data_IF_423796336936
#
_entry.id   IF_423796336936
#
_cell.length_a   1.000
_cell.length_b   1.000
_cell.length_c   1.000
_cell.angle_alpha   90.00
_cell.angle_beta   90.00
_cell.angle_gamma   90.00
#
_symmetry.space_group_name_H-M   'P 1'
#
loop_
_entity.id
_entity.type
_entity.pdbx_description
1 polymer ?
#
# COMPACT_ATOMS: atom_id res chain seq x y z
N UNK A 1 -19.44 12.23 -4.28
CA UNK A 1 -18.52 13.43 -4.90
C UNK A 1 -17.14 13.80 -4.83
N UNK A 2 -16.85 14.18 -5.64
CA UNK A 2 -15.22 14.73 -5.32
C UNK A 2 -15.57 16.35 -4.89
N UNK A 3 -14.72 16.42 -3.52
CA UNK A 3 -14.61 18.04 -3.30
C UNK A 3 -13.64 18.93 -4.78
N UNK A 4 -14.00 19.80 -5.42
CA UNK A 4 -13.22 20.65 -6.68
C UNK A 4 -12.15 21.56 -5.78
N UNK A 5 -12.13 21.43 -4.21
CA UNK A 5 -10.71 22.45 -4.14
C UNK A 5 -9.79 21.27 -3.41
N UNK A 6 -10.37 20.23 -2.91
CA UNK A 6 -9.32 19.93 -1.76
C UNK A 6 -8.91 18.13 -2.66
N UNK A 7 -9.65 17.67 -3.54
CA UNK A 7 -9.77 16.29 -4.40
C UNK A 7 -10.44 15.30 -3.88
N UNK A 8 -10.71 15.62 -2.23
CA UNK A 8 -11.31 14.49 -1.50
C UNK A 8 -12.68 13.76 -1.93
N UNK A 9 -12.61 12.46 -1.77
CA UNK A 9 -14.29 11.86 -2.03
C UNK A 9 -14.87 12.35 -0.65
N UNK A 10 -15.90 12.47 -0.95
CA UNK A 10 -17.15 12.94 0.26
C UNK A 10 -18.36 12.44 -0.19
N UNK A 11 -19.44 11.91 0.75
CA UNK A 11 -20.34 11.38 0.40
C UNK A 11 -21.50 12.42 -0.39
N UNK A 12 -22.20 11.83 -1.19
CA UNK A 12 -23.11 12.65 -2.06
C UNK A 12 -24.21 13.62 -1.42
N UNK A 13 -24.03 13.98 -0.33
CA UNK A 13 -25.27 14.33 0.43
C UNK A 13 -24.93 15.71 1.67
N UNK A 14 -23.65 15.79 1.30
CA UNK A 14 -22.72 16.88 1.92
C UNK A 14 -22.29 18.23 1.45
N UNK A 15 -22.76 18.87 2.23
CA UNK A 15 -23.39 20.39 1.57
C UNK A 15 -21.36 21.20 2.39
N UNK A 16 -20.72 20.19 2.87
CA UNK A 16 -19.63 21.37 3.26
C UNK A 16 -18.50 20.07 2.92
N UNK A 17 -17.38 20.29 2.45
CA UNK A 17 -16.43 18.99 2.62
C UNK A 17 -15.69 18.88 4.41
N UNK A 18 -16.22 17.91 4.36
CA UNK A 18 -15.42 17.47 6.10
C UNK A 18 -14.21 17.63 6.24
N UNK A 19 -12.83 17.21 4.98
CA UNK A 19 -11.63 18.14 5.15
C UNK A 19 -11.16 19.41 5.17
N UNK A 20 -11.41 19.91 4.15
CA UNK A 20 -10.95 20.96 3.71
C UNK A 20 -12.16 22.39 4.51
N UNK A 21 -13.67 21.83 4.80
CA UNK A 21 -14.34 23.01 5.13
C UNK A 21 -15.29 23.40 3.88
N UNK A 22 -15.16 23.66 2.71
CA UNK A 22 -15.43 24.26 1.11
C UNK A 22 -16.99 24.08 1.16
N UNK A 23 -17.94 24.83 0.81
CA UNK A 23 -18.79 24.86 0.91
C UNK A 23 -19.83 24.17 -0.58
N UNK A 24 -20.33 22.66 -0.89
CA UNK A 24 -20.27 22.38 -2.18
C UNK A 24 -21.75 22.76 -2.48
N UNK A 25 -22.37 23.55 -2.28
CA UNK A 25 -23.52 24.04 -2.81
C UNK A 25 -23.65 24.99 -3.50
N UNK A 26 -23.79 24.68 -4.68
CA UNK A 26 -23.62 25.97 -5.74
C UNK A 26 -25.08 27.04 -5.76
N UNK A 27 -24.81 28.56 -5.62
CA UNK A 27 -25.46 29.32 -6.08
C UNK A 27 -24.35 30.55 -5.32
N UNK A 28 -23.94 31.11 -7.10
CA UNK A 28 -23.51 31.99 -7.29
C UNK A 28 -23.88 33.60 -6.93
N UNK A 29 -23.51 34.03 -4.97
CA UNK A 29 -24.08 35.12 -4.81
C UNK A 29 -23.05 36.25 -4.70
N UNK A 30 -22.86 37.32 -5.44
CA UNK A 30 -21.76 38.23 -5.79
C UNK A 30 -21.91 38.94 -4.53
N UNK A 31 -20.99 38.96 -3.49
CA UNK A 31 -21.36 39.83 -2.95
C UNK A 31 -19.67 41.01 -3.03
N UNK A 32 -20.30 42.23 -3.03
CA UNK A 32 -18.83 43.26 -3.50
C UNK A 32 -18.30 43.85 -2.21
N UNK A 33 -16.84 43.62 -2.69
CA UNK A 33 -15.93 44.08 -1.98
C UNK A 33 -16.32 45.28 -1.35
N UNK A 34 -16.33 45.90 -0.14
CA UNK A 34 -16.51 46.69 0.77
C UNK A 34 -14.96 46.65 1.70
N UNK A 35 -14.33 47.69 1.61
CA UNK A 35 -12.58 47.96 2.16
C UNK A 35 -13.29 48.29 3.38
N UNK A 36 -12.52 47.84 4.38
CA UNK A 36 -12.84 48.74 6.04
C UNK A 36 -11.93 48.22 6.24
N UNK A 37 -10.67 49.34 6.26
CA UNK A 37 -9.76 49.96 6.94
C UNK A 37 -9.91 50.31 7.99
N UNK A 38 -9.24 48.67 9.48
CA UNK A 38 -9.72 49.53 10.52
C UNK A 38 -7.83 49.53 11.05
N UNK A 39 -7.86 50.81 11.36
CA UNK A 39 -6.78 51.73 12.04
C UNK A 39 -6.52 50.30 13.52
N UNK A 40 -5.42 50.32 14.19
CA UNK A 40 -5.18 49.77 15.43
C UNK A 40 -5.24 50.93 16.17
N UNK A 41 -6.14 50.27 17.17
CA UNK A 41 -6.90 51.16 18.27
C UNK A 41 -5.20 50.60 19.47
N UNK A 42 -4.39 51.85 19.73
CA UNK A 42 -3.39 51.48 21.05
C UNK A 42 -4.56 52.40 22.01
N UNK A 43 -4.49 51.49 23.15
CA UNK A 43 -5.58 52.40 23.88
C UNK A 43 -4.32 52.98 24.93
N UNK A 44 -4.53 54.74 24.74
CA UNK A 44 -4.05 55.71 25.47
C UNK A 44 -4.14 55.54 27.00
N UNK A 45 -3.08 55.34 27.56
CA UNK A 45 -3.12 55.16 29.11
C UNK A 45 -3.58 57.12 29.16
N UNK A 46 -4.62 57.39 29.90
CA UNK A 46 -4.67 58.66 30.60
C UNK A 46 -4.15 59.12 31.69
N UNK A 47 -3.61 60.09 31.58
CA UNK A 47 -2.80 60.75 32.44
C UNK A 47 -3.41 61.33 33.45
N UNK A 48 -3.50 60.68 35.18
CA UNK A 48 -4.00 60.85 36.08
C UNK A 48 -3.98 62.17 36.44
N UNK A 49 -4.94 63.33 36.14
CA UNK A 49 -4.74 64.84 36.70
C UNK A 49 -4.98 64.81 38.00
N UNK A 50 -3.27 65.46 38.22
CA UNK A 50 -3.28 66.07 39.89
C UNK A 50 -4.21 67.20 40.46
N UNK A 51 -4.91 66.84 40.76
CA UNK A 51 -5.48 68.18 41.08
C UNK A 51 -4.66 68.82 42.79
N UNK A 52 -4.06 69.84 42.68
CA UNK A 52 -3.49 70.80 43.35
C UNK A 52 -4.43 71.26 44.51
N UNK A 53 -4.54 70.99 45.60
CA UNK A 53 -4.82 71.86 46.54
C UNK A 53 -3.82 72.15 47.44
N UNK A 54 -3.92 73.21 47.37
CA UNK A 54 -3.01 73.88 48.03
C UNK A 54 -3.90 74.19 49.31
N UNK A 55 -3.59 74.75 50.56
CA UNK A 55 -3.76 75.75 51.79
C UNK A 55 -4.67 74.88 52.87
N UNK A 56 -3.56 74.38 53.90
CA UNK A 56 -3.77 75.00 54.86
C UNK A 56 -2.38 74.40 56.53
N UNK A 57 -1.42 75.03 56.54
CA UNK A 57 -0.82 75.00 57.76
C UNK A 57 -1.73 74.60 58.37
N UNK A 58 -1.58 73.95 59.72
CA UNK A 58 -0.47 74.94 61.35
C UNK A 58 1.02 74.09 61.35
N UNK A 59 1.59 74.85 62.14
CA UNK A 59 2.88 74.03 62.65
C UNK A 59 3.12 72.94 63.55
N UNK A 60 4.19 72.60 63.64
CA UNK A 60 4.30 71.50 64.86
C UNK A 60 5.09 69.99 64.28
N UNK A 61 6.01 69.60 64.51
CA UNK A 61 6.32 68.45 65.04
C UNK A 61 7.60 67.97 64.09
N UNK A 62 8.74 68.39 64.11
CA UNK A 62 10.43 67.71 63.34
C UNK A 62 10.41 66.39 63.05
N UNK A 63 9.08 65.70 63.70
CA UNK A 63 9.06 64.19 63.08
C UNK A 63 8.67 63.21 62.20
N UNK A 64 8.12 63.85 61.84
CA UNK A 64 6.43 63.79 60.91
C UNK A 64 8.04 63.15 59.18
N UNK A 65 8.63 63.93 59.19
CA UNK A 65 9.20 64.33 57.38
C UNK A 65 9.78 62.97 57.20
N UNK A 66 10.40 61.77 58.39
CA UNK A 66 11.12 60.71 57.69
C UNK A 66 10.17 59.75 57.81
N UNK A 67 8.95 59.57 58.03
CA UNK A 67 7.95 58.63 58.04
C UNK A 67 7.37 58.40 56.21
N UNK A 68 6.81 60.04 56.08
CA UNK A 68 6.46 60.95 54.43
C UNK A 68 7.63 60.19 53.13
N UNK A 69 8.72 59.86 53.93
CA UNK A 69 9.68 59.04 52.43
C UNK A 69 10.15 57.29 52.44
N UNK A 70 9.30 57.06 53.64
CA UNK A 70 9.72 55.52 54.06
C UNK A 70 8.67 54.89 52.78
N UNK A 71 6.97 55.24 53.42
CA UNK A 71 6.40 54.49 52.84
C UNK A 71 6.40 54.22 51.13
N UNK A 72 6.99 55.42 50.58
CA UNK A 72 7.15 55.52 48.81
C UNK A 72 7.87 54.64 48.76
N UNK A 73 9.43 54.53 49.33
CA UNK A 73 10.37 53.78 48.83
C UNK A 73 10.31 52.02 49.41
N UNK A 74 9.35 51.85 50.27
CA UNK A 74 8.93 50.68 50.64
C UNK A 74 7.82 50.34 49.29
N UNK A 75 6.96 50.83 49.33
CA UNK A 75 5.86 51.00 47.77
C UNK A 75 6.81 50.49 45.90
N UNK A 76 7.62 51.31 46.54
CA UNK A 76 8.88 50.95 45.10
C UNK A 76 9.82 49.89 45.41
N UNK A 77 9.91 49.32 46.45
CA UNK A 77 10.95 48.41 46.68
C UNK A 77 10.22 46.90 46.44
N UNK A 78 8.52 46.74 46.68
CA UNK A 78 7.77 45.87 46.60
C UNK A 78 7.31 45.75 45.48
N UNK A 79 7.75 46.84 44.34
CA UNK A 79 7.02 47.00 43.28
C UNK A 79 8.75 46.48 42.05
N UNK A 80 9.58 46.65 42.76
CA UNK A 80 10.58 46.01 42.08
C UNK A 80 11.20 44.61 42.43
N UNK A 81 10.49 44.01 43.95
CA UNK A 81 10.72 42.26 43.85
C UNK A 81 9.60 42.14 43.18
N UNK A 82 8.47 42.79 43.30
CA UNK A 82 7.54 41.89 42.01
C UNK A 82 7.69 41.77 40.54
N UNK A 83 8.43 42.86 40.00
CA UNK A 83 9.12 42.95 38.91
C UNK A 83 10.45 41.42 38.62
N UNK A 84 11.01 42.04 40.05
CA UNK A 84 12.35 40.48 39.60
C UNK A 84 11.24 39.17 39.90
N UNK A 85 10.28 38.99 40.34
CA UNK A 85 9.61 37.54 41.12
C UNK A 85 8.98 37.51 39.46
N UNK A 86 8.87 38.55 39.09
CA UNK A 86 7.47 37.94 37.97
C UNK A 86 8.15 38.09 36.67
N UNK A 87 9.52 38.08 36.56
CA UNK A 87 10.76 38.18 35.13
C UNK A 87 11.16 37.14 35.89
N UNK A 88 11.30 36.26 37.29
CA UNK A 88 11.91 35.01 37.33
C UNK A 88 11.75 33.86 36.03
N UNK A 89 12.99 33.14 35.81
CA UNK A 89 12.39 31.87 34.23
C UNK A 89 11.62 31.55 34.66
N UNK A 90 11.27 30.81 35.98
CA UNK A 90 10.56 29.61 36.17
C UNK A 90 8.97 30.24 35.88
N UNK A 91 8.70 31.33 36.66
CA UNK A 91 7.64 32.05 36.36
C UNK A 91 7.24 32.60 35.11
N UNK A 92 8.30 32.92 34.07
CA UNK A 92 7.90 33.63 32.73
C UNK A 92 7.81 32.03 32.09
N UNK A 93 8.39 30.83 32.18
CA UNK A 93 8.43 29.84 31.62
C UNK A 93 6.86 29.41 31.86
N UNK A 94 6.19 29.12 32.95
CA UNK A 94 5.04 28.54 33.58
C UNK A 94 3.86 29.76 32.92
N UNK A 95 3.84 30.73 32.98
CA UNK A 95 2.83 31.69 31.86
C UNK A 95 3.48 31.33 30.42
N UNK A 96 4.11 30.87 29.87
CA UNK A 96 4.38 30.62 28.47
C UNK A 96 3.07 29.18 28.50
N UNK A 97 3.58 28.21 29.39
CA UNK A 97 2.99 26.98 29.28
C UNK A 97 1.87 27.36 29.43
N UNK A 98 1.27 28.16 30.70
CA UNK A 98 -0.51 28.14 30.27
C UNK A 98 -1.07 28.75 28.96
N UNK A 99 0.28 29.44 28.34
CA UNK A 99 -0.56 30.50 27.42
C UNK A 99 -0.75 29.15 26.36
N UNK A 100 0.23 28.52 25.99
CA UNK A 100 0.34 27.44 25.10
C UNK A 100 -1.06 26.35 25.26
N UNK A 101 -0.91 26.18 26.33
CA UNK A 101 -2.75 25.27 26.85
C UNK A 101 -3.85 25.95 26.58
N UNK A 102 -3.67 27.33 26.66
CA UNK A 102 -5.23 28.44 26.10
C UNK A 102 -5.47 28.07 24.81
N UNK A 103 -3.88 27.97 23.93
CA UNK A 103 -4.03 28.27 22.42
C UNK A 103 -4.70 26.74 21.86
N UNK A 104 -4.18 25.88 22.57
CA UNK A 104 -4.19 24.56 22.20
C UNK A 104 -6.31 24.44 22.45
N UNK A 105 -6.61 24.83 23.66
CA UNK A 105 -7.79 24.65 24.09
C UNK A 105 -8.50 25.46 22.71
N UNK A 106 -8.29 26.07 22.25
CA UNK A 106 -9.28 27.33 21.18
C UNK A 106 -8.39 26.60 19.52
N UNK A 107 -7.82 25.39 19.52
CA UNK A 107 -7.24 24.47 18.23
C UNK A 107 -6.35 26.06 17.42
N UNK A 108 -5.50 26.64 18.07
CA UNK A 108 -4.57 27.53 17.71
C UNK A 108 -3.24 27.17 17.71
N UNK A 109 -3.20 25.76 16.98
CA UNK A 109 -2.20 24.76 17.07
C UNK A 109 -0.55 25.78 17.00
N UNK A 110 -0.45 26.69 15.87
CA UNK A 110 0.65 26.87 15.59
C UNK A 110 0.98 27.98 17.15
N UNK A 111 -0.25 28.74 17.40
CA UNK A 111 0.10 29.69 18.39
C UNK A 111 0.85 29.15 19.84
N UNK A 112 0.08 27.73 19.80
CA UNK A 112 0.65 27.13 21.33
C UNK A 112 1.61 26.44 20.88
N UNK A 113 2.28 25.95 19.83
CA UNK A 113 3.83 25.46 19.69
C UNK A 113 4.66 26.52 19.57
N UNK A 114 4.54 27.95 18.96
CA UNK A 114 4.84 29.30 19.51
C UNK A 114 5.67 29.02 21.09
N UNK A 115 4.46 29.54 21.96
CA UNK A 115 4.65 29.24 22.81
C UNK A 115 5.34 28.20 24.11
N UNK A 116 5.21 27.10 23.46
CA UNK A 116 5.73 26.10 24.11
C UNK A 116 7.81 26.38 23.57
N UNK A 117 7.63 26.62 22.31
CA UNK A 117 9.45 26.96 21.65
C UNK A 117 9.93 27.82 22.43
N UNK A 118 9.35 29.06 22.89
CA UNK A 118 9.35 29.90 23.90
C UNK A 118 9.58 29.73 25.15
N UNK A 119 8.88 28.82 26.07
CA UNK A 119 9.03 28.42 27.42
C UNK A 119 10.44 27.22 26.73
N UNK A 120 10.56 26.57 25.77
CA UNK A 120 11.92 25.49 25.73
C UNK A 120 12.96 26.37 25.24
N UNK A 121 12.95 27.93 25.29
CA UNK A 121 14.26 28.78 25.08
C UNK A 121 14.80 29.03 26.58
N UNK A 122 13.77 29.62 27.18
CA UNK A 122 14.12 30.07 29.01
C UNK A 122 14.38 28.64 29.77
N UNK A 123 13.73 26.95 29.37
CA UNK A 123 14.34 26.21 30.31
C UNK A 123 13.96 24.75 28.70
N UNK A 124 15.79 24.53 28.31
CA UNK A 124 15.57 23.53 27.21
C UNK A 124 15.63 22.56 27.82
N UNK A 125 15.67 21.93 29.20
CA UNK A 125 15.88 20.56 29.44
C UNK A 125 14.21 20.23 30.15
N UNK A 126 13.52 21.59 29.76
CA UNK A 126 11.85 20.64 29.96
C UNK A 126 11.50 19.18 29.61
N UNK A 127 11.55 18.82 30.06
CA UNK A 127 10.78 17.71 29.50
C UNK A 127 8.97 17.63 29.06
N UNK A 128 8.47 18.38 29.86
CA UNK A 128 6.66 18.37 29.96
C UNK A 128 6.79 19.74 28.53
N UNK A 129 7.64 20.44 28.09
CA UNK A 129 7.60 21.19 27.55
C UNK A 129 7.77 20.44 26.04
N UNK A 130 8.65 19.69 26.38
CA UNK A 130 9.42 18.85 24.73
C UNK A 130 8.25 18.00 24.42
N UNK A 131 7.79 17.31 25.42
CA UNK A 131 6.69 16.08 24.93
C UNK A 131 5.18 16.88 24.36
N UNK A 132 4.88 17.94 24.63
CA UNK A 132 3.73 18.93 24.63
C UNK A 132 4.03 19.31 22.94
N UNK A 133 5.18 20.28 22.84
CA UNK A 133 5.49 20.26 21.54
C UNK A 133 5.86 19.02 20.48
N UNK A 134 6.37 18.17 20.66
CA UNK A 134 6.24 16.69 20.16
C UNK A 134 4.80 16.26 20.10
N UNK A 135 3.97 15.74 20.97
CA UNK A 135 2.44 15.63 20.57
C UNK A 135 1.66 16.68 19.73
N UNK A 136 1.64 17.65 19.38
CA UNK A 136 1.17 18.69 18.71
C UNK A 136 1.73 18.43 17.11
N UNK A 137 3.25 18.47 17.05
CA UNK A 137 3.57 18.02 15.82
C UNK A 137 3.21 16.45 15.38
N UNK A 138 3.24 14.98 16.10
CA UNK A 138 2.75 13.99 15.66
C UNK A 138 1.39 14.11 15.50
N UNK A 139 0.32 14.58 15.97
CA UNK A 139 -0.87 14.75 15.93
C UNK A 139 -0.83 15.23 14.23
N UNK A 140 -0.58 16.30 13.71
CA UNK A 140 -0.12 17.00 12.72
C UNK A 140 0.37 15.92 11.27
N UNK A 141 1.06 15.28 11.93
CA UNK A 141 2.08 14.60 10.76
C UNK A 141 0.64 12.86 11.00
N UNK A 142 0.08 12.86 12.19
CA UNK A 142 -0.88 11.96 11.56
C UNK A 142 -1.88 11.76 11.22
N UNK A 143 -2.54 13.15 10.97
CA UNK A 143 -3.96 13.22 9.75
C UNK A 143 -3.37 14.09 8.50
N UNK A 144 -1.61 14.71 8.70
CA UNK A 144 -1.33 14.67 6.96
C UNK A 144 -0.93 13.43 6.33
N UNK A 145 -0.79 12.22 6.87
CA UNK A 145 -0.77 10.94 6.82
C UNK A 145 -1.96 10.18 6.53
N UNK A 146 -2.87 10.61 6.93
CA UNK A 146 -4.63 10.35 7.28
C UNK A 146 -5.15 11.04 5.81
N UNK A 147 -4.79 11.81 5.75
CA UNK A 147 -5.07 12.51 4.35
C UNK A 147 -4.63 12.19 3.20
N UNK A 148 -3.13 11.85 2.96
CA UNK A 148 -2.63 11.39 1.66
C UNK A 148 -2.81 9.83 1.35
N UNK A 149 -3.08 8.74 2.50
CA UNK A 149 -3.59 7.31 2.48
C UNK A 149 -5.09 7.88 1.53
N UNK A 150 -5.72 8.75 2.38
CA UNK A 150 -7.03 8.89 1.57
C UNK A 150 -7.27 10.01 0.36
N UNK A 151 -5.99 9.88 -0.18
CA UNK A 151 -6.07 10.22 -1.17
C UNK A 151 -6.62 11.96 -1.72
N UNK A 152 -6.35 12.84 -0.71
CA UNK A 152 -6.68 13.92 0.07
C UNK A 152 -5.13 14.59 -0.21
N UNK A 153 -4.24 14.56 -1.22
CA UNK A 153 -2.90 15.09 -1.64
C UNK A 153 -2.86 16.45 -1.22
N UNK A 154 -3.88 17.45 -1.86
CA UNK A 154 -3.46 18.70 -2.06
C UNK A 154 -3.50 19.47 -0.03
N UNK A 155 -5.16 18.51 0.44
CA UNK A 155 -4.87 19.32 1.85
C UNK A 155 -3.69 18.13 2.47
N UNK A 156 -3.19 17.05 2.29
CA UNK A 156 -2.23 16.54 3.00
C UNK A 156 -0.85 17.38 2.96
N UNK A 157 -0.84 18.03 1.79
CA UNK A 157 0.46 18.82 1.29
C UNK A 157 0.34 20.45 2.32
N UNK A 158 -1.04 20.77 2.10
CA UNK A 158 -1.19 22.15 2.82
C UNK A 158 -0.83 21.58 4.25
N UNK A 159 -0.91 20.94 5.10
CA UNK A 159 -0.99 20.40 6.80
C UNK A 159 0.31 20.21 6.43
N UNK A 160 1.29 19.91 5.99
CA UNK A 160 2.50 19.41 6.08
C UNK A 160 3.49 20.92 6.13
N UNK A 161 2.87 21.89 4.86
CA UNK A 161 3.97 22.90 5.28
C UNK A 161 3.66 23.64 6.83
N UNK A 162 2.61 23.03 7.63
CA UNK A 162 2.38 23.64 9.09
C UNK A 162 3.48 22.98 9.62
N UNK A 163 4.03 21.86 9.80
CA UNK A 163 5.02 20.79 10.47
C UNK A 163 6.36 22.01 10.84
N UNK A 164 6.81 22.56 9.81
CA UNK A 164 8.44 23.10 10.18
C UNK A 164 7.41 24.69 10.91
N UNK A 165 6.43 25.06 10.75
CA UNK A 165 5.87 26.29 12.05
C UNK A 165 6.07 25.49 13.16
N UNK A 166 5.78 24.33 13.52
CA UNK A 166 5.50 23.52 14.89
C UNK A 166 6.59 23.48 15.63
N UNK A 167 7.48 22.62 14.74
CA UNK A 167 8.82 22.17 15.15
C UNK A 167 10.03 22.43 14.30
N UNK A 168 10.90 23.21 13.82
CA UNK A 168 11.52 23.36 12.49
C UNK A 168 13.01 22.40 12.83
N UNK A 169 12.95 22.04 14.58
CA UNK A 169 14.34 21.23 14.41
C UNK A 169 14.21 20.02 14.02
N UNK A 170 12.73 19.93 13.57
CA UNK A 170 12.13 18.22 12.55
C UNK A 170 12.50 18.64 11.31
N UNK A 171 13.43 19.40 10.81
CA UNK A 171 13.65 19.63 9.31
C UNK A 171 13.62 18.61 8.41
N UNK A 172 13.93 17.22 8.86
CA UNK A 172 14.71 16.23 8.02
C UNK A 172 13.16 15.53 7.96
N UNK A 173 12.30 15.56 9.15
CA UNK A 173 11.21 14.45 9.31
C UNK A 173 9.96 15.31 8.52
N UNK A 174 10.01 16.51 8.99
CA UNK A 174 9.42 17.71 8.05
C UNK A 174 9.22 17.59 6.83
N UNK A 175 10.25 17.51 6.11
CA UNK A 175 10.76 17.13 4.56
C UNK A 175 10.29 15.85 4.27
N UNK A 176 10.61 15.15 4.91
CA UNK A 176 10.19 13.47 4.20
C UNK A 176 9.10 13.38 4.12
N UNK A 177 7.77 13.62 5.14
CA UNK A 177 6.50 14.08 5.20
C UNK A 177 5.99 14.45 3.42
N UNK A 178 6.77 15.89 3.01
CA UNK A 178 6.12 16.22 1.91
C UNK A 178 6.53 14.95 0.50
N UNK A 179 7.75 14.21 0.90
CA UNK A 179 8.35 14.02 -0.15
C UNK A 179 7.46 12.70 -0.39
N UNK A 180 6.99 11.83 0.85
CA UNK A 180 6.06 10.73 0.74
C UNK A 180 4.73 11.15 0.04
N UNK A 181 4.43 11.84 0.49
CA UNK A 181 3.04 12.74 0.22
C UNK A 181 3.36 12.95 -1.72
N UNK A 182 3.75 13.65 -2.21
CA UNK A 182 4.26 13.65 -3.81
C UNK A 182 4.57 12.39 -3.95
N UNK A 183 5.31 10.98 -3.76
CA UNK A 183 5.20 9.68 -3.74
C UNK A 183 4.24 9.16 -4.11
N UNK A 184 3.68 8.84 -3.01
CA UNK A 184 2.13 8.56 -3.22
C UNK A 184 1.24 9.16 -4.29
N UNK A 185 0.98 10.76 -4.56
CA UNK A 185 0.32 11.06 -5.28
C UNK A 185 0.91 11.12 -6.72
N UNK A 186 2.17 10.79 -7.29
CA UNK A 186 2.65 10.42 -8.28
C UNK A 186 2.21 8.55 -8.51
N UNK A 187 1.77 7.91 -7.25
CA UNK A 187 2.06 6.52 -7.44
C UNK A 187 -0.04 6.80 -8.08
N UNK A 188 -0.70 7.44 -7.41
CA UNK A 188 -1.84 7.52 -7.84
C UNK A 188 -2.26 8.08 -9.11
N UNK A 189 -1.71 8.77 -9.51
CA UNK A 189 -2.03 9.38 -11.16
C UNK A 189 -1.15 8.59 -11.60
N UNK A 190 -0.17 7.12 -11.94
CA UNK A 190 0.19 6.51 -12.47
C UNK A 190 -0.88 5.23 -12.66
N UNK A 191 -1.46 5.15 -11.09
CA UNK A 191 -2.42 3.87 -11.15
C UNK A 191 -3.66 4.42 -12.25
N UNK A 192 -4.26 5.69 -12.25
CA UNK A 192 -5.19 6.54 -13.09
C UNK A 192 -5.08 6.45 -14.55
N UNK A 193 -3.57 6.62 -14.82
CA UNK A 193 -3.24 6.46 -16.05
C UNK A 193 -2.81 8.54 -16.49
N UNK A 194 -3.36 9.03 -15.64
CA UNK A 194 -3.34 10.39 -15.79
C UNK A 194 -1.44 10.68 -15.74
N UNK A 195 -0.86 10.46 -16.64
CA UNK A 195 0.21 11.26 -17.39
C UNK A 195 0.67 12.93 -17.27
N UNK A 196 -0.81 13.52 -17.31
CA UNK A 196 -0.80 14.59 -17.68
C UNK A 196 -0.85 15.53 -16.10
N UNK A 197 -1.92 14.86 -15.59
CA UNK A 197 -1.37 15.00 -14.13
C UNK A 197 -0.08 15.20 -13.41
N UNK A 198 0.75 13.80 -13.68
CA UNK A 198 2.38 13.40 -13.37
C UNK A 198 2.90 14.82 -14.14
N UNK A 199 3.16 15.04 -14.43
CA UNK A 199 3.54 16.60 -15.54
C UNK A 199 3.37 17.53 -14.45
N UNK A 200 1.90 17.91 -14.42
CA UNK A 200 2.00 19.02 -13.45
C UNK A 200 2.33 18.85 -12.67
N UNK A 201 1.76 17.86 -11.55
CA UNK A 201 2.56 17.51 -10.00
C UNK A 201 3.98 17.65 -9.90
N UNK A 202 4.98 17.46 -10.92
CA UNK A 202 6.20 17.15 -10.75
C UNK A 202 6.79 18.75 -11.23
N UNK A 203 5.81 19.72 -11.68
CA UNK A 203 6.62 20.79 -11.74
C UNK A 203 5.95 21.92 -10.82
N UNK A 204 5.25 21.14 -9.99
CA UNK A 204 4.35 22.15 -8.70
C UNK A 204 5.66 21.48 -7.70
N UNK A 205 5.75 20.50 -7.36
CA UNK A 205 6.65 19.77 -6.43
C UNK A 205 8.13 21.05 -6.64
N UNK A 206 8.28 21.32 -7.37
CA UNK A 206 9.39 22.42 -7.39
C UNK A 206 9.66 23.60 -6.66
N UNK A 207 8.34 23.66 -5.97
CA UNK A 207 8.46 24.82 -4.73
C UNK A 207 8.81 24.17 -3.20
N UNK A 208 8.73 22.44 -3.07
CA UNK A 208 8.64 22.17 -1.98
C UNK A 208 10.05 20.98 -2.00
N UNK A 209 10.29 20.94 -3.28
CA UNK A 209 11.44 19.71 -2.87
C UNK A 209 13.09 19.98 -3.81
N UNK A 210 13.80 20.14 -3.51
CA UNK A 210 15.21 19.84 -4.35
C UNK A 210 15.90 19.53 -5.60
N UNK A 211 16.63 19.86 -6.38
CA UNK A 211 16.34 19.13 -7.88
C UNK A 211 16.94 17.74 -7.50
N UNK A 212 17.76 17.21 -6.90
CA UNK A 212 17.72 15.77 -6.39
C UNK A 212 16.23 15.09 -5.86
N UNK A 213 15.56 15.75 -5.22
CA UNK A 213 14.87 15.02 -4.70
C UNK A 213 13.39 15.19 -5.70
N UNK A 214 13.30 15.60 -6.91
CA UNK A 214 12.57 15.77 -7.86
C UNK A 214 13.14 15.17 -9.55
N UNK A 215 14.57 14.78 -9.29
CA UNK A 215 14.77 14.12 -9.66
C UNK A 215 14.50 12.43 -9.67
N UNK A 216 15.20 12.44 -7.89
CA UNK A 216 13.74 11.08 -7.68
C UNK A 216 12.38 10.89 -8.03
N UNK A 217 12.00 12.11 -7.70
CA UNK A 217 10.23 11.66 -7.91
C UNK A 217 9.92 11.26 -9.64
N UNK A 218 10.54 11.77 -10.35
CA UNK A 218 10.70 11.66 -11.82
C UNK A 218 11.30 10.06 -12.11
N UNK A 219 11.56 9.53 -11.65
CA UNK A 219 12.21 8.47 -11.66
C UNK A 219 11.12 7.25 -10.86
N UNK A 220 10.55 7.59 -9.91
CA UNK A 220 9.77 7.39 -9.16
C UNK A 220 8.18 7.25 -9.85
N UNK A 221 7.99 8.84 -10.79
CA UNK A 221 6.81 8.55 -11.60
C UNK A 221 6.90 7.43 -13.18
N UNK A 222 8.21 7.32 -13.89
CA UNK A 222 8.46 6.32 -14.20
C UNK A 222 8.05 4.96 -14.16
N UNK A 223 8.86 4.79 -12.64
CA UNK A 223 8.85 3.41 -12.33
C UNK A 223 7.38 2.77 -12.22
N UNK A 224 6.52 4.07 -11.54
CA UNK A 224 5.19 3.52 -11.25
C UNK A 224 4.91 3.50 -12.57
N UNK A 225 4.61 4.19 -13.91
CA UNK A 225 3.83 3.73 -14.79
C UNK A 225 4.19 3.27 -15.53
N UNK A 226 5.53 2.46 -15.77
CA UNK A 226 5.41 1.12 -15.81
C UNK A 226 4.88 -0.04 -15.36
N UNK A 227 4.76 -0.05 -13.65
CA UNK A 227 4.75 -1.17 -13.05
C UNK A 227 2.98 -1.28 -13.36
N UNK A 228 2.24 -0.09 -13.67
CA UNK A 228 0.64 0.18 -13.90
C UNK A 228 0.39 -0.24 -15.23
N UNK A 229 1.70 -0.32 -16.14
CA UNK A 229 1.35 -0.55 -17.38
C UNK A 229 1.56 -2.26 -17.27
N UNK A 230 2.30 -2.82 -16.74
CA UNK A 230 2.86 -4.13 -16.67
C UNK A 230 1.20 -4.57 -16.15
N UNK A 231 1.11 -4.37 -15.02
CA UNK A 231 -0.34 -5.17 -14.54
C UNK A 231 -1.97 -5.12 -15.76
N UNK A 232 -1.48 -4.05 -16.31
CA UNK A 232 -2.91 -3.96 -17.68
C UNK A 232 -2.18 -5.14 -18.54
N UNK A 233 -1.24 -5.20 -19.10
CA UNK A 233 -0.42 -6.18 -19.90
C UNK A 233 -1.04 -7.48 -19.29
N UNK A 234 -0.61 -7.84 -18.07
CA UNK A 234 -0.94 -9.50 -17.34
C UNK A 234 -2.24 -9.80 -17.40
N UNK A 235 -3.10 -8.29 -17.02
CA UNK A 235 -4.30 -8.75 -17.05
C UNK A 235 -5.32 -9.09 -18.62
N UNK A 236 -4.84 -8.31 -19.51
CA UNK A 236 -5.06 -8.40 -21.24
C UNK A 236 -4.68 -9.79 -21.20
N UNK A 237 -3.43 -10.57 -20.99
CA UNK A 237 -2.61 -11.73 -21.36
C UNK A 237 -3.38 -12.93 -20.54
N UNK A 238 -4.18 -12.24 -19.38
CA UNK A 238 -4.54 -13.74 -18.80
C UNK A 238 -5.89 -13.63 -19.09
N UNK A 239 -6.89 -13.04 -19.63
CA UNK A 239 -7.90 -12.87 -20.29
C UNK A 239 -7.83 -13.57 -21.35
N UNK A 240 -7.03 -13.56 -22.40
CA UNK A 240 -6.03 -14.06 -23.25
C UNK A 240 -6.10 -15.60 -23.52
N UNK A 241 -5.33 -16.03 -22.55
CA UNK A 241 -4.91 -17.19 -22.17
C UNK A 241 -6.19 -17.92 -22.10
N UNK A 242 -7.50 -17.22 -20.83
CA UNK A 242 -8.79 -18.24 -20.49
C UNK A 242 -9.57 -18.23 -21.62
N UNK A 243 -9.64 -17.22 -22.68
CA UNK A 243 -10.61 -17.18 -23.84
C UNK A 243 -9.53 -18.84 -24.75
N UNK A 244 -8.91 -18.53 -24.89
CA UNK A 244 -8.18 -19.75 -25.61
C UNK A 244 -8.27 -21.33 -25.11
N UNK A 245 -7.79 -21.00 -23.81
CA UNK A 245 -8.27 -22.00 -23.34
C UNK A 245 -10.14 -22.96 -23.34
N UNK A 246 -10.65 -22.11 -23.18
CA UNK A 246 -12.15 -22.28 -23.65
C UNK A 246 -12.39 -22.67 -24.91
N UNK A 247 -11.46 -22.12 -25.80
CA UNK A 247 -11.53 -22.24 -27.45
C UNK A 247 -10.61 -23.79 -27.49
N UNK A 248 -9.63 -24.48 -26.49
CA UNK A 248 -9.44 -25.60 -26.86
C UNK A 248 -8.03 -25.81 -27.63
N UNK A 249 -8.01 -24.40 -27.73
CA UNK A 249 -6.59 -23.86 -28.43
C UNK A 249 -4.99 -24.02 -27.22
N UNK A 250 -5.03 -25.10 -27.08
CA UNK A 250 -3.86 -25.92 -26.31
C UNK A 250 -2.52 -25.22 -26.29
N UNK A 251 -1.98 -25.11 -27.71
CA UNK A 251 -0.72 -25.27 -28.49
C UNK A 251 -0.53 -23.30 -28.07
N UNK A 252 -1.83 -22.50 -28.27
CA UNK A 252 -1.95 -21.30 -28.34
C UNK A 252 -1.58 -20.70 -27.01
N UNK A 253 -2.33 -21.85 -26.04
CA UNK A 253 -2.57 -21.50 -24.58
C UNK A 253 -0.66 -20.93 -24.08
N UNK A 254 -0.15 -22.35 -24.53
CA UNK A 254 0.98 -22.63 -23.87
C UNK A 254 2.27 -21.54 -24.46
N UNK A 255 1.81 -20.55 -25.52
CA UNK A 255 2.64 -19.90 -26.57
C UNK A 255 2.63 -18.67 -25.90
N UNK A 256 1.09 -18.28 -25.42
CA UNK A 256 0.89 -17.29 -24.07
C UNK A 256 1.19 -17.22 -22.64
N UNK A 257 1.27 -18.15 -22.00
CA UNK A 257 2.10 -18.76 -20.83
C UNK A 257 3.20 -18.19 -20.75
N UNK A 258 4.12 -18.65 -21.67
CA UNK A 258 5.77 -18.17 -22.09
C UNK A 258 5.64 -16.55 -22.28
N UNK A 259 4.67 -15.93 -23.06
CA UNK A 259 4.76 -14.12 -22.59
C UNK A 259 3.92 -13.61 -21.39
N UNK A 260 2.67 -14.34 -20.54
CA UNK A 260 2.72 -13.88 -19.32
C UNK A 260 3.83 -14.16 -18.24
N UNK A 261 4.57 -15.35 -18.37
CA UNK A 261 6.02 -15.19 -17.77
C UNK A 261 6.64 -14.46 -17.92
N UNK A 262 7.30 -13.76 -18.85
CA UNK A 262 8.35 -12.79 -19.27
C UNK A 262 7.91 -11.29 -18.86
N UNK A 263 6.11 -10.93 -18.98
CA UNK A 263 5.45 -10.08 -17.53
C UNK A 263 5.29 -10.19 -16.58
N UNK A 264 5.06 -11.92 -16.39
CA UNK A 264 5.34 -11.45 -14.94
C UNK A 264 6.90 -11.28 -13.88
N UNK A 265 8.03 -11.52 -14.67
CA UNK A 265 9.35 -11.52 -14.25
C UNK A 265 9.55 -9.83 -14.26
N UNK A 266 9.16 -8.94 -15.49
CA UNK A 266 9.05 -8.04 -15.59
C UNK A 266 8.69 -7.21 -14.02
N UNK A 267 6.91 -7.66 -14.28
CA UNK A 267 6.47 -7.27 -12.46
C UNK A 267 7.31 -7.54 -11.36
N UNK A 268 7.81 -8.10 -11.20
CA UNK A 268 8.81 -8.80 -10.14
C UNK A 268 10.01 -7.79 -10.10
N UNK A 269 10.50 -7.47 -11.43
CA UNK A 269 11.52 -6.75 -10.84
C UNK A 269 11.63 -5.03 -10.73
N UNK A 270 10.40 -4.80 -11.04
CA UNK A 270 9.15 -3.71 -10.61
C UNK A 270 8.63 -3.32 -9.33
N UNK A 271 9.08 -4.67 -8.69
CA UNK A 271 8.77 -4.55 -6.76
C UNK A 271 7.31 -5.08 -6.94
N UNK A 272 6.47 -5.61 -8.07
CA UNK A 272 5.59 -6.64 -7.69
C UNK A 272 5.42 -8.22 -6.95
N UNK A 273 4.49 -8.39 -6.33
CA UNK A 273 4.69 -9.66 -5.19
C UNK A 273 3.50 -10.98 -5.66
N UNK A 274 4.15 -11.78 -5.83
CA UNK A 274 3.45 -13.27 -5.86
C UNK A 274 2.33 -13.55 -4.84
N UNK A 275 1.51 -14.48 -4.99
CA UNK A 275 1.01 -15.04 -5.82
C UNK A 275 0.24 -13.87 -6.90
N UNK A 276 0.60 -14.23 -7.98
CA UNK A 276 -0.35 -13.41 -9.15
C UNK A 276 -2.01 -14.49 -9.06
N UNK A 277 -3.04 -13.55 -8.79
CA UNK A 277 -4.43 -14.37 -9.43
C UNK A 277 -5.04 -12.81 -10.54
N UNK A 278 -4.80 -13.68 -11.66
CA UNK A 278 -5.80 -12.13 -12.94
C UNK A 278 -7.04 -12.39 -12.92
N UNK A 279 -7.79 -11.84 -12.93
CA UNK A 279 -9.19 -11.53 -13.14
C UNK A 279 -10.25 -10.56 -13.09
N UNK A 280 -11.11 -10.17 -13.22
CA UNK A 280 -11.65 -9.43 -13.32
C UNK A 280 -12.96 -9.60 -11.70
N UNK A 281 -12.94 -9.08 -10.96
CA UNK A 281 -13.56 -9.28 -9.73
C UNK A 281 -14.85 -9.83 -9.77
N UNK A 282 -15.33 -11.21 -9.71
CA UNK A 282 -16.61 -11.81 -9.80
C UNK A 282 -16.82 -12.22 -11.63
N UNK A 283 -15.54 -12.41 -11.85
CA UNK A 283 -15.41 -13.33 -13.54
C UNK A 283 -15.77 -15.21 -12.80
N UNK A 284 -16.36 -15.80 -14.12
CA UNK A 284 -16.66 -17.02 -13.46
C UNK A 284 -15.23 -17.86 -13.67
N UNK A 285 -14.27 -17.09 -14.45
CA UNK A 285 -13.11 -17.96 -14.26
C UNK A 285 -12.18 -16.89 -14.03
N UNK A 286 -10.75 -17.13 -13.59
CA UNK A 286 -9.64 -16.79 -13.12
C UNK A 286 -8.45 -17.13 -13.37
N UNK A 287 -7.35 -16.27 -13.95
CA UNK A 287 -5.80 -17.27 -13.83
C UNK A 287 -5.29 -17.39 -12.69
N UNK A 288 -4.65 -18.62 -11.82
CA UNK A 288 -3.86 -18.32 -11.39
C UNK A 288 -2.15 -18.57 -12.20
N UNK A 289 -1.55 -17.79 -11.57
CA UNK A 289 -0.69 -17.68 -12.26
C UNK A 289 1.05 -18.01 -11.10
N UNK A 290 1.68 -19.20 -11.03
CA UNK A 290 2.65 -19.84 -10.57
C UNK A 290 3.88 -20.52 -10.77
N UNK A 291 5.28 -20.28 -10.00
CA UNK A 291 6.23 -19.99 -10.83
C UNK A 291 7.51 -21.06 -9.15
N UNK A 292 7.56 -21.72 -9.99
CA UNK A 292 8.84 -22.39 -8.91
C UNK A 292 10.12 -23.27 -9.54
N UNK A 293 11.45 -22.19 -9.46
CA UNK A 293 12.54 -22.08 -10.19
C UNK A 293 12.17 -21.89 -11.46
N UNK A 294 12.33 -22.82 -12.62
CA UNK A 294 12.48 -23.00 -13.77
C UNK A 294 10.86 -23.53 -14.29
N UNK A 295 10.38 -24.10 -13.22
CA UNK A 295 9.09 -24.04 -14.00
C UNK A 295 7.39 -23.10 -13.67
N UNK A 296 7.14 -23.20 -14.53
CA UNK A 296 5.85 -22.39 -14.79
C UNK A 296 4.37 -23.16 -14.42
N UNK A 297 3.43 -22.96 -13.40
CA UNK A 297 2.31 -23.28 -13.28
C UNK A 297 0.77 -22.58 -14.05
N UNK A 298 0.06 -22.80 -14.66
CA UNK A 298 -1.56 -21.93 -15.14
C UNK A 298 -2.56 -22.39 -14.46
N UNK A 299 -3.00 -22.16 -13.43
CA UNK A 299 -4.73 -22.78 -12.99
C UNK A 299 -5.62 -21.76 -13.53
N UNK A 300 -6.45 -22.05 -14.64
CA UNK A 300 -7.72 -21.48 -15.13
C UNK A 300 -8.99 -22.08 -14.73
N UNK A 301 -10.09 -21.02 -13.61
CA UNK A 301 -11.23 -21.59 -13.14
C UNK A 301 -12.00 -20.64 -11.91
N UNK A 302 -12.30 -21.12 -10.93
CA UNK A 302 -12.84 -20.11 -9.72
C UNK A 302 -11.92 -20.57 -9.18
N UNK A 303 -11.12 -19.28 -8.56
CA UNK A 303 -9.95 -18.98 -7.71
C UNK A 303 -10.08 -18.35 -6.03
N UNK A 304 -9.36 -18.37 -4.98
CA UNK A 304 -9.50 -17.68 -3.93
C UNK A 304 -8.49 -16.45 -4.50
N UNK A 305 -8.76 -15.67 -3.32
CA UNK A 305 -7.12 -14.79 -3.13
C UNK A 305 -5.68 -15.04 -3.65
N UNK A 306 -5.65 -16.35 -3.05
CA UNK A 306 -4.13 -16.97 -2.83
C UNK A 306 -4.06 -18.03 -4.40
N UNK A 307 -5.57 -18.19 -5.03
CA UNK A 307 -5.31 -18.80 -6.28
C UNK A 307 -5.80 -20.03 -5.93
N UNK A 308 -6.12 -20.58 -4.75
CA UNK A 308 -6.57 -21.98 -4.27
C UNK A 308 -7.22 -22.40 -5.23
N UNK A 309 -7.68 -23.30 -6.15
CA UNK A 309 -8.87 -23.44 -7.07
C UNK A 309 -9.65 -24.55 -6.29
N UNK A 310 -11.20 -24.21 -6.89
CA UNK A 310 -12.39 -25.32 -5.75
C UNK A 310 -13.41 -25.55 -7.11
N UNK A 311 -13.53 -26.29 -7.38
CA UNK A 311 -14.37 -27.25 -8.10
C UNK A 311 -13.77 -27.46 -9.57
N UNK A 312 -14.46 -27.09 -10.88
CA UNK A 312 -13.61 -27.80 -12.36
C UNK A 312 -12.79 -26.09 -12.22
N UNK A 313 -11.69 -26.94 -12.67
CA UNK A 313 -10.22 -26.28 -13.07
C UNK A 313 -9.79 -26.76 -13.74
N UNK A 314 -8.92 -26.11 -15.11
CA UNK A 314 -7.94 -26.59 -15.93
C UNK A 314 -6.41 -25.91 -15.72
N UNK A 315 -5.45 -26.56 -15.49
CA UNK A 315 -4.00 -26.59 -14.77
C UNK A 315 -3.29 -27.04 -16.69
N UNK A 316 -1.95 -25.67 -16.47
CA UNK A 316 -1.43 -25.85 -17.59
C UNK A 316 0.48 -26.22 -16.66
N UNK A 317 1.00 -26.79 -17.19
CA UNK A 317 2.27 -26.65 -16.41
C UNK A 317 3.51 -26.84 -17.59
N UNK A 318 4.05 -25.82 -18.07
CA UNK A 318 5.39 -26.21 -18.85
C UNK A 318 6.80 -26.04 -17.66
N UNK A 319 7.57 -27.20 -17.87
CA UNK A 319 8.91 -27.84 -17.28
C UNK A 319 10.30 -27.64 -18.43
N UNK A 320 10.62 -26.15 -18.06
CA UNK A 320 11.69 -25.98 -18.13
C UNK A 320 12.89 -26.14 -18.09
N UNK A 321 13.32 -27.62 -19.22
CA UNK A 321 14.30 -28.54 -18.86
C UNK A 321 15.58 -27.76 -20.08
N UNK A 322 16.50 -27.38 -19.44
CA UNK A 322 17.24 -26.53 -20.07
C UNK A 322 17.70 -27.47 -21.23
N UNK A 323 17.83 -27.39 -22.57
CA UNK A 323 18.38 -27.32 -23.06
C UNK A 323 17.81 -28.48 -24.44
N UNK A 324 16.95 -29.38 -23.97
CA UNK A 324 16.84 -30.41 -25.04
C UNK A 324 15.08 -31.07 -24.83
N UNK A 325 13.98 -29.87 -24.69
CA UNK A 325 12.81 -30.28 -24.63
C UNK A 325 12.34 -29.59 -23.39
N UNK A 326 10.97 -29.07 -23.68
CA UNK A 326 10.31 -28.90 -23.18
C UNK A 326 9.06 -29.81 -22.76
N UNK A 327 8.82 -30.23 -21.39
CA UNK A 327 7.70 -31.13 -21.35
C UNK A 327 6.89 -30.20 -20.60
N UNK A 328 5.42 -30.28 -21.33
CA UNK A 328 4.46 -29.73 -21.53
C UNK A 328 3.21 -30.51 -21.11
N UNK A 329 2.24 -30.29 -20.17
CA UNK A 329 1.41 -31.16 -19.68
C UNK A 329 0.19 -30.16 -19.14
N UNK A 330 -0.77 -30.83 -19.76
CA UNK A 330 -2.10 -29.93 -18.99
C UNK A 330 -3.03 -30.90 -18.44
N UNK A 331 -4.34 -30.46 -17.71
CA UNK A 331 -5.51 -31.46 -16.67
C UNK A 331 -6.55 -30.40 -17.24
N UNK A 332 -7.68 -30.88 -16.79
CA UNK A 332 -9.18 -30.80 -16.51
C UNK A 332 -9.73 -31.32 -15.47
N UNK A 333 -10.21 -30.98 -14.46
CA UNK A 333 -11.04 -32.24 -13.20
C UNK A 333 -11.50 -31.19 -12.21
N UNK A 334 -12.19 -31.74 -11.79
CA UNK A 334 -12.34 -30.54 -9.99
C UNK A 334 -11.42 -30.47 -9.00
N UNK A 335 -11.36 -29.69 -9.03
CA UNK A 335 -10.57 -28.94 -7.73
C UNK A 335 -11.27 -29.00 -6.36
N UNK A 336 -10.66 -29.27 -5.08
CA UNK A 336 -10.85 -29.00 -3.80
C UNK A 336 -9.91 -28.51 -2.91
N UNK A 337 -9.33 -28.00 -2.37
CA UNK A 337 -8.64 -26.99 -1.38
C UNK A 337 -7.66 -27.15 -2.17
N UNK A 338 -7.59 -26.71 -3.24
CA UNK A 338 -6.49 -26.59 -4.16
C UNK A 338 -5.52 -27.75 -4.31
N UNK A 339 -6.29 -28.63 -4.35
CA UNK A 339 -6.00 -30.20 -5.05
C UNK A 339 -7.02 -30.73 -6.18
N UNK A 340 -6.09 -31.16 -7.16
CA UNK A 340 -7.10 -32.41 -8.50
C UNK A 340 -7.48 -33.10 -7.44
N UNK A 341 -8.83 -33.09 -7.98
CA UNK A 341 -10.12 -34.56 -7.13
C UNK A 341 -11.10 -35.04 -8.34
N UNK A 342 -11.29 -35.93 -8.54
CA UNK A 342 -12.51 -36.15 -8.95
C UNK A 342 -11.64 -36.86 -10.49
N UNK A 343 -13.03 -36.98 -11.30
CA UNK A 343 -12.59 -37.15 -12.83
C UNK A 343 -11.25 -36.40 -13.50
N UNK A 344 -10.24 -37.15 -13.70
CA UNK A 344 -9.15 -36.32 -14.62
C UNK A 344 -9.32 -36.51 -16.19
N UNK A 345 -9.20 -35.79 -16.91
CA UNK A 345 -8.30 -36.25 -18.12
C UNK A 345 -6.98 -35.13 -18.62
N UNK A 346 -6.01 -35.86 -18.14
CA UNK A 346 -4.20 -35.53 -18.38
C UNK A 346 -3.93 -35.73 -19.65
N UNK A 347 -2.89 -34.38 -20.68
CA UNK A 347 -1.98 -34.53 -21.49
C UNK A 347 -0.99 -34.59 -21.56
N UNK A 348 -0.01 -35.08 -21.67
CA UNK A 348 1.68 -34.67 -22.14
C UNK A 348 2.04 -34.75 -23.28
N UNK A 349 2.87 -33.77 -24.01
CA UNK A 349 3.77 -33.53 -24.73
C UNK A 349 5.05 -33.24 -24.51
N UNK A 350 6.25 -33.71 -25.65
CA UNK A 350 6.75 -32.67 -25.84
C UNK A 350 7.63 -32.00 -26.33
N UNK A 351 6.25 -31.23 -26.74
CA UNK A 351 6.56 -30.14 -27.91
C UNK A 351 5.19 -30.18 -29.07
N UNK A 352 4.77 -29.54 -29.51
CA UNK A 352 3.67 -28.80 -30.77
C UNK A 352 4.42 -29.18 -31.96
N UNK A 353 5.22 -30.12 -32.40
CA UNK A 353 6.02 -30.70 -33.40
C UNK A 353 4.23 -31.58 -34.23
N UNK A 354 4.77 -31.07 -35.55
CA UNK A 354 3.47 -31.91 -36.39
C UNK A 354 3.27 -33.02 -36.64
N UNK A 355 4.32 -33.46 -36.05
CA UNK A 355 4.75 -35.18 -36.51
C UNK A 355 4.49 -36.10 -34.86
N UNK A 356 4.11 -35.04 -34.05
CA UNK A 356 3.89 -35.75 -32.55
C UNK A 356 3.77 -34.97 -31.54
N UNK A 357 1.73 -34.93 -31.71
CA UNK A 357 1.71 -33.78 -31.00
C UNK A 357 0.91 -33.99 -29.26
N UNK A 358 1.02 -35.13 -29.41
CA UNK A 358 0.43 -35.80 -27.92
C UNK A 358 1.14 -36.82 -27.67
N UNK A 359 2.27 -37.07 -26.71
CA UNK A 359 2.88 -38.40 -26.04
C UNK A 359 2.33 -39.28 -25.14
N UNK A 360 1.16 -38.34 -24.33
CA UNK A 360 0.32 -39.26 -23.49
C UNK A 360 -0.88 -38.60 -23.16
N UNK A 361 -1.79 -39.59 -22.77
CA UNK A 361 -3.43 -39.14 -22.57
C UNK A 361 -3.69 -40.23 -21.36
N UNK A 362 -3.93 -39.61 -20.25
CA UNK A 362 -4.73 -40.36 -19.01
C UNK A 362 -5.90 -40.05 -18.48
N UNK A 363 -6.73 -40.80 -18.53
CA UNK A 363 -8.50 -40.61 -18.28
C UNK A 363 -8.93 -41.80 -16.74
N UNK A 364 -8.62 -41.03 -16.06
CA UNK A 364 -9.12 -42.19 -14.30
C UNK A 364 -9.64 -40.93 -13.40
N UNK A 365 -10.09 -41.14 -12.13
CA UNK A 365 -10.06 -40.34 -10.80
C UNK A 365 -8.64 -40.05 -10.39
N UNK A 366 -8.91 -38.83 -9.73
CA UNK A 366 -8.00 -38.82 -8.72
C UNK A 366 -8.71 -38.09 -7.08
N UNK A 367 -7.77 -38.47 -6.39
CA UNK A 367 -8.16 -38.60 -4.85
C UNK A 367 -7.14 -37.70 -4.21
N UNK A 368 -7.21 -36.55 -3.78
CA UNK A 368 -6.72 -35.23 -3.06
C UNK A 368 -5.18 -35.18 -4.00
N UNK A 369 -5.26 -35.11 -5.21
CA UNK A 369 -4.49 -35.11 -6.05
C UNK A 369 -3.35 -36.39 -7.23
N UNK A 370 -4.06 -37.32 -5.90
CA UNK A 370 -3.08 -38.71 -6.58
C UNK A 370 -4.61 -39.42 -7.39
N UNK A 371 -3.56 -40.40 -8.43
CA UNK A 371 -4.72 -41.47 -9.08
C UNK A 371 -4.82 -42.29 -7.89
N UNK A 372 -6.69 -42.47 -8.11
CA UNK A 372 -7.05 -43.78 -7.47
C UNK A 372 -8.08 -44.33 -8.26
N UNK A 373 -8.07 -45.66 -8.16
CA UNK A 373 -8.55 -46.39 -9.08
C UNK A 373 -8.32 -46.80 -10.37
N UNK A 374 -8.56 -47.14 -11.33
CA UNK A 374 -8.50 -47.52 -12.92
C UNK A 374 -8.52 -46.50 -13.48
N UNK A 375 -7.42 -45.84 -14.09
CA UNK A 375 -7.05 -45.20 -15.16
C UNK A 375 -6.23 -45.67 -16.68
N UNK A 376 -7.12 -45.05 -17.90
CA UNK A 376 -6.94 -45.13 -18.99
C UNK A 376 -5.80 -44.50 -19.36
N UNK A 377 -4.29 -45.40 -20.01
CA UNK A 377 -3.08 -44.44 -20.53
C UNK A 377 -3.14 -44.77 -22.42
N UNK A 378 -3.59 -43.77 -22.93
CA UNK A 378 -3.40 -43.88 -24.25
C UNK A 378 -2.14 -43.18 -24.33
N UNK A 379 -1.33 -43.70 -25.37
CA UNK A 379 0.05 -43.08 -26.25
C UNK A 379 0.19 -42.72 -27.50
N UNK A 380 0.95 -42.08 -28.04
CA UNK A 380 1.10 -41.60 -29.45
C UNK A 380 0.85 -42.58 -30.49
N UNK A 381 1.43 -43.80 -30.51
CA UNK A 381 1.16 -44.90 -31.15
C UNK A 381 0.48 -45.85 -30.76
N UNK A 382 -0.81 -45.13 -30.52
CA UNK A 382 -2.00 -45.41 -30.11
C UNK A 382 -2.40 -46.57 -29.18
N UNK A 383 -1.33 -47.19 -28.79
CA UNK A 383 -1.28 -48.07 -27.41
C UNK A 383 -2.37 -47.51 -26.31
N UNK A 384 -3.32 -48.78 -25.47
CA UNK A 384 -4.12 -48.18 -24.75
C UNK A 384 -3.85 -49.12 -23.47
N UNK A 385 -3.53 -48.57 -22.50
CA UNK A 385 -3.43 -49.46 -21.19
C UNK A 385 -4.81 -49.24 -19.96
N UNK A 386 -4.71 -50.22 -19.19
CA UNK A 386 -5.55 -49.75 -18.23
C UNK A 386 -4.59 -50.31 -16.96
N UNK A 387 -4.48 -49.00 -16.45
CA UNK A 387 -3.72 -49.18 -14.93
C UNK A 387 -4.34 -49.30 -14.01
N UNK A 388 -3.99 -49.65 -12.62
CA UNK A 388 -5.59 -49.27 -11.59
C UNK A 388 -4.16 -48.87 -10.02
N UNK A 389 -4.39 -47.69 -9.92
CA UNK A 389 -3.55 -47.08 -8.92
C UNK A 389 -4.40 -47.17 -7.49
N UNK A 390 -3.96 -47.25 -6.43
CA UNK A 390 -3.89 -46.82 -4.60
C UNK A 390 -3.40 -45.62 -4.23
N UNK A 391 -3.66 -44.51 -4.81
CA UNK A 391 -3.75 -42.91 -4.24
C UNK A 391 -1.80 -43.03 -4.52
N UNK A 392 -1.83 -43.15 -5.94
CA UNK A 392 -0.91 -43.00 -6.40
C UNK A 392 0.27 -43.67 -6.80
N UNK A 393 -0.17 -45.11 -6.06
CA UNK A 393 0.28 -46.75 -6.07
C UNK A 393 0.12 -46.86 -7.37
N UNK A 394 0.70 -47.59 -8.43
CA UNK A 394 0.20 -48.65 -9.37
C UNK A 394 -0.15 -50.01 -8.56
N UNK A 395 -1.25 -50.29 -8.56
CA UNK A 395 -2.02 -51.55 -7.83
C UNK A 395 -1.97 -53.17 -8.76
N UNK A 396 -1.84 -52.70 -10.08
CA UNK A 396 -2.06 -53.73 -10.74
C UNK A 396 -2.01 -53.23 -12.51
N UNK A 397 -1.09 -53.61 -13.19
CA UNK A 397 -0.85 -53.06 -14.63
C UNK A 397 -2.12 -54.63 -15.30
N UNK A 398 -2.77 -54.04 -15.81
CA UNK A 398 -3.11 -54.98 -16.89
C UNK A 398 -3.02 -54.96 -18.23
N UNK A 399 -2.33 -55.64 -19.34
CA UNK A 399 -1.66 -55.47 -20.16
C UNK A 399 -1.65 -56.89 -21.02
N UNK A 400 -2.46 -56.86 -22.51
CA UNK A 400 -2.41 -57.61 -23.49
C UNK A 400 -0.81 -57.65 -23.93
N UNK A 401 0.11 -58.70 -24.13
CA UNK A 401 1.01 -59.13 -24.60
C UNK A 401 1.19 -58.34 -25.45
N UNK A 402 2.05 -57.58 -25.83
CA UNK A 402 2.36 -57.15 -27.48
C UNK A 402 4.15 -56.91 -26.63
N UNK A 403 5.17 -57.36 -28.04
CA UNK A 403 6.49 -57.70 -27.96
C UNK A 403 6.87 -56.65 -26.97
N UNK A 404 7.02 -55.84 -26.41
CA UNK A 404 7.46 -54.88 -24.92
C UNK A 404 7.02 -55.80 -23.80
N UNK A 405 8.28 -56.25 -23.08
CA UNK A 405 8.03 -56.59 -21.78
C UNK A 405 7.77 -55.71 -20.63
N UNK A 406 6.52 -55.84 -20.33
CA UNK A 406 6.32 -54.59 -18.98
C UNK A 406 5.78 -55.55 -17.72
N UNK A 407 6.78 -54.97 -16.66
CA UNK A 407 6.25 -55.24 -15.21
C UNK A 407 5.43 -54.68 -14.45
N UNK A 408 4.67 -55.71 -13.67
CA UNK A 408 3.78 -55.15 -13.03
C UNK A 408 4.01 -55.23 -11.61
N UNK A 409 3.85 -54.23 -11.22
CA UNK A 409 3.72 -54.22 -9.02
C UNK A 409 2.59 -55.01 -8.83
N UNK A 410 2.62 -56.29 -7.24
CA UNK A 410 1.44 -56.31 -6.57
C UNK A 410 1.61 -55.58 -5.50
N UNK A 411 0.13 -55.58 -4.97
CA UNK A 411 -0.27 -54.43 -3.56
C UNK A 411 1.11 -55.10 -2.34
N UNK A 412 1.58 -56.50 -2.92
CA UNK A 412 2.56 -57.14 -1.60
C UNK A 412 4.04 -56.51 -2.28
N UNK A 413 4.47 -56.04 -2.98
CA UNK A 413 5.41 -55.57 -3.97
C UNK A 413 6.36 -56.80 -4.81
N UNK A 414 5.42 -57.59 -4.94
CA UNK A 414 6.16 -58.83 -6.11
C UNK A 414 5.77 -58.25 -7.15
N UNK A 415 7.23 -58.49 -8.03
CA UNK A 415 7.54 -58.35 -9.53
C UNK A 415 6.45 -58.98 -10.57
N UNK A 416 5.95 -59.01 -11.34
CA UNK A 416 5.53 -59.63 -12.36
C UNK A 416 5.99 -59.67 -13.48
N UNK A 417 6.38 -58.16 -14.48
CA UNK A 417 7.43 -57.94 -15.18
C UNK A 417 8.07 -56.38 -15.76
N UNK A 418 8.97 -56.36 -16.44
CA UNK A 418 9.51 -54.92 -16.73
C UNK A 418 8.72 -54.16 -18.29
N UNK A 419 9.33 -53.26 -18.43
CA UNK A 419 9.05 -52.56 -19.69
C UNK A 419 10.80 -52.41 -19.73
N UNK A 420 11.34 -52.52 -20.67
CA UNK A 420 12.63 -52.58 -21.07
C UNK A 420 12.74 -50.76 -21.40
N UNK A 421 13.47 -50.31 -20.68
CA UNK A 421 14.09 -49.23 -20.92
C UNK A 421 13.41 -47.56 -20.57
N UNK A 422 12.25 -47.51 -20.42
CA UNK A 422 11.75 -46.68 -20.42
C UNK A 422 10.86 -46.12 -18.99
N UNK A 423 10.41 -47.37 -19.00
CA UNK A 423 9.79 -47.21 -17.30
C UNK A 423 10.20 -46.66 -16.04
N UNK A 424 11.44 -46.20 -15.72
CA UNK A 424 11.81 -45.57 -14.98
C UNK A 424 11.09 -44.06 -14.23
N UNK A 425 10.48 -43.87 -15.10
CA UNK A 425 9.67 -42.16 -14.96
C UNK A 425 8.37 -41.93 -14.03
N UNK A 426 7.75 -42.96 -14.06
CA UNK A 426 6.31 -42.97 -13.56
C UNK A 426 6.31 -42.72 -12.21
N UNK A 427 7.04 -42.81 -11.15
CA UNK A 427 7.04 -42.95 -9.40
C UNK A 427 5.81 -41.70 -9.23
N UNK A 428 5.44 -40.41 -9.90
CA UNK A 428 4.83 -39.76 -9.83
C UNK A 428 3.65 -39.24 -10.30
N UNK A 429 2.69 -39.06 -9.51
CA UNK A 429 1.33 -39.00 -9.71
C UNK A 429 1.07 -37.68 -10.36
N UNK A 430 -0.07 -37.26 -10.65
CA UNK A 430 -0.05 -35.68 -11.18
C UNK A 430 0.55 -34.27 -9.97
N UNK A 431 1.63 -33.71 -11.08
CA UNK A 431 2.37 -33.38 -10.53
C UNK A 431 1.90 -32.49 -9.39
N UNK A 432 2.08 -31.97 -8.01
CA UNK A 432 1.62 -31.20 -7.40
C UNK A 432 2.09 -29.82 -7.48
N UNK A 433 1.39 -28.86 -7.70
CA UNK A 433 1.55 -27.30 -6.72
C UNK A 433 2.09 -27.28 -5.55
N UNK A 434 3.42 -26.91 -5.32
CA UNK A 434 4.13 -27.12 -3.89
C UNK A 434 4.12 -25.76 -4.03
N UNK A 435 2.37 -25.79 -3.02
CA UNK A 435 2.66 -24.38 -1.68
C UNK A 435 3.59 -24.58 -0.87
N UNK A 436 4.72 -23.18 -0.66
CA UNK A 436 5.93 -23.20 0.09
C UNK A 436 5.13 -22.30 1.23
#
# INVERSE_FOLDING_TARGET
>A
MVCRECGCQIPDDSVTCPECGSVLSGEEETVSSETNDDTEIVPRIKAFDIVDTADTAPDGGKTGKRRALIIPVIAAALVLLFLCYYNLPQNRYERLMKRAEEHLSRYETVLAAAEYRKALRLMPDSQEAQDALYSIWSEILDEVMSLADGGCFDAALVKARILPQIDPDRSTMNRSAVTVIYKQWVRFLAETGDSGGISRLLSDAAEDLTEDEIAQLRQEAADAEDYFRIVDMLNEEAERIISLSDEGNTEEVFTEIAVLSGLADRYMDLGGNAPFVFGTDGAEKELGYFFSGFDVSVVIGKLDLFGIAEGEATAYYAERFGMEGQYLYWYTCEWKNGRPNGYCEYYETEGFEPEEPVCITMKGMLSDGDWDGEVEETYSDGETYSIKYDKGHVEVLLIEETDRNIVGYNKDGSKKRYYSDQAVGYEYGVPYMYYN
#
